data_IF_491931323692
#
_entry.id   IF_491931323692
#
_cell.length_a   1.000
_cell.length_b   1.000
_cell.length_c   1.000
_cell.angle_alpha   90.00
_cell.angle_beta   90.00
_cell.angle_gamma   90.00
#
_symmetry.space_group_name_H-M   'P 1'
#
loop_
_entity.id
_entity.type
_entity.pdbx_description
1 polymer ?
#
# COMPACT_ATOMS: atom_id res chain seq x y z
N UNK A 1 -17.55 7.73 10.18
CA UNK A 1 -17.94 6.48 10.36
C UNK A 1 -16.28 6.31 11.39
N UNK A 2 -16.12 6.63 12.57
CA UNK A 2 -15.48 6.16 13.81
C UNK A 2 -15.56 5.90 14.20
N UNK A 3 -14.55 4.55 14.35
CA UNK A 3 -14.02 3.78 15.44
C UNK A 3 -12.68 3.13 15.59
N UNK A 4 -12.36 3.02 15.94
CA UNK A 4 -10.72 3.36 16.71
C UNK A 4 -10.95 1.15 16.48
N UNK A 5 -10.65 0.61 15.28
CA UNK A 5 -10.41 -0.51 15.19
C UNK A 5 -8.93 -0.73 15.43
N UNK A 6 -8.97 -1.76 16.90
CA UNK A 6 -7.78 -1.79 17.05
C UNK A 6 -7.09 -2.87 16.21
N UNK A 7 -5.75 -2.86 16.40
CA UNK A 7 -4.97 -4.19 15.72
C UNK A 7 -4.89 -5.81 16.36
N UNK A 8 -5.20 -6.46 15.35
CA UNK A 8 -5.70 -7.69 16.07
C UNK A 8 -4.49 -8.69 14.87
N UNK A 9 -4.31 -9.78 15.82
CA UNK A 9 -3.38 -10.72 15.01
C UNK A 9 -4.44 -11.63 15.12
N UNK A 10 -4.74 -12.50 13.97
CA UNK A 10 -5.47 -13.71 13.88
C UNK A 10 -4.84 -14.89 13.33
N UNK A 11 -4.34 -15.38 14.27
CA UNK A 11 -3.56 -17.24 13.76
C UNK A 11 -5.09 -17.71 13.06
N UNK A 12 -4.64 -17.63 11.79
CA UNK A 12 -5.19 -18.71 10.53
C UNK A 12 -4.65 -19.64 10.14
N UNK A 13 -5.33 -21.24 10.56
CA UNK A 13 -4.84 -22.17 9.71
C UNK A 13 -5.64 -22.34 8.63
N UNK A 14 -4.16 -22.58 7.37
CA UNK A 14 -4.91 -22.88 6.10
C UNK A 14 -4.62 -24.30 5.74
N UNK A 15 -5.46 -24.83 5.39
CA UNK A 15 -4.97 -26.27 4.71
C UNK A 15 -4.85 -25.94 2.75
N UNK A 16 -4.08 -26.54 2.27
CA UNK A 16 -4.20 -26.76 0.70
C UNK A 16 -4.96 -28.39 0.05
N UNK A 17 -5.87 -27.57 -0.37
CA UNK A 17 -6.97 -29.04 -0.89
C UNK A 17 -6.22 -29.17 -2.16
N UNK A 18 -6.14 -30.61 -2.39
CA UNK A 18 -5.91 -31.56 -3.53
C UNK A 18 -7.16 -31.20 -4.73
N UNK A 19 -6.75 -30.69 -5.87
CA UNK A 19 -7.85 -30.73 -6.58
C UNK A 19 -8.69 -31.90 -7.30
N UNK A 20 -7.44 -32.77 -7.07
CA UNK A 20 -8.22 -34.02 -8.18
C UNK A 20 -8.96 -34.71 -7.09
N UNK A 21 -8.50 -35.32 -5.99
CA UNK A 21 -8.94 -35.75 -5.01
C UNK A 21 -9.54 -35.22 -4.04
N UNK A 22 -9.71 -34.07 -3.67
CA UNK A 22 -10.57 -33.48 -2.83
C UNK A 22 -10.24 -33.71 -1.32
N UNK A 23 -9.18 -34.32 -1.28
CA UNK A 23 -8.29 -34.59 0.07
C UNK A 23 -7.47 -33.27 0.71
N UNK A 24 -7.14 -33.21 1.51
CA UNK A 24 -6.25 -32.46 1.95
C UNK A 24 -4.98 -33.02 2.13
N UNK A 25 -3.58 -32.08 1.20
CA UNK A 25 -2.49 -32.62 1.35
C UNK A 25 -1.95 -32.39 2.44
N UNK A 26 -1.27 -33.69 2.93
CA UNK A 26 -0.51 -33.82 3.89
C UNK A 26 0.79 -32.84 4.22
N UNK A 27 1.23 -32.15 3.51
CA UNK A 27 2.07 -31.45 3.94
C UNK A 27 1.65 -29.57 3.40
N UNK A 28 0.49 -29.08 3.62
CA UNK A 28 -0.43 -28.26 3.41
C UNK A 28 -0.82 -27.18 4.93
N UNK A 29 -0.67 -27.59 5.92
CA UNK A 29 -1.37 -26.89 7.49
C UNK A 29 -0.42 -25.64 7.60
N UNK A 30 -0.54 -24.41 6.27
CA UNK A 30 0.19 -22.96 7.14
C UNK A 30 -0.28 -22.18 7.82
N UNK A 31 0.39 -22.18 9.10
CA UNK A 31 0.05 -21.28 10.10
C UNK A 31 0.44 -19.53 10.02
N UNK A 32 -0.46 -18.72 10.06
CA UNK A 32 -0.61 -17.72 8.91
C UNK A 32 -0.85 -17.16 10.51
N UNK A 33 0.11 -15.75 10.62
CA UNK A 33 -0.43 -14.85 11.32
C UNK A 33 -0.74 -13.17 10.71
N UNK A 34 -1.88 -12.98 10.00
CA UNK A 34 -1.79 -11.56 9.20
C UNK A 34 -2.81 -10.56 10.54
N UNK A 35 -1.46 -9.25 10.41
CA UNK A 35 -2.06 -7.97 11.15
C UNK A 35 -3.17 -7.58 10.29
N UNK A 36 -4.21 -7.32 10.78
CA UNK A 36 -5.24 -6.70 11.07
C UNK A 36 -5.37 -5.23 11.48
N UNK A 37 -5.48 -4.57 11.03
CA UNK A 37 -6.04 -3.16 11.30
C UNK A 37 -4.86 -2.08 11.99
N UNK A 38 -3.59 -2.84 11.95
CA UNK A 38 -2.24 -2.24 11.64
C UNK A 38 -2.60 -0.89 11.16
N UNK A 39 -1.53 -0.11 11.97
CA UNK A 39 -0.78 1.10 11.88
C UNK A 39 0.67 1.19 11.15
N UNK A 40 1.03 1.80 10.42
CA UNK A 40 2.34 2.14 9.58
C UNK A 40 2.37 3.08 9.43
N UNK A 41 3.99 3.38 9.44
CA UNK A 41 4.82 4.86 8.30
C UNK A 41 5.41 4.63 7.56
N UNK A 42 5.64 4.98 6.46
CA UNK A 42 6.36 4.53 5.20
C UNK A 42 7.04 5.89 5.15
N UNK A 43 7.94 5.70 4.96
CA UNK A 43 9.24 6.93 4.67
C UNK A 43 10.14 6.50 3.48
N UNK A 44 9.77 7.64 2.73
CA UNK A 44 10.67 7.25 1.40
C UNK A 44 11.89 8.64 1.32
N UNK A 45 12.68 8.15 0.76
CA UNK A 45 13.77 9.19 0.52
C UNK A 45 14.04 9.69 -0.69
N UNK A 46 14.00 10.93 -1.40
CA UNK A 46 14.46 11.25 -2.51
C UNK A 46 15.17 12.10 -2.43
N UNK A 47 16.20 11.79 -3.76
CA UNK A 47 17.31 12.95 -3.80
C UNK A 47 16.92 14.06 -4.44
N UNK A 48 17.37 15.17 -4.11
CA UNK A 48 17.10 16.38 -4.61
C UNK A 48 17.64 16.35 -6.04
N UNK A 49 16.41 17.61 -6.00
CA UNK A 49 15.54 17.94 -7.70
C UNK A 49 15.04 16.52 -8.42
N UNK A 50 14.62 16.50 -7.24
CA UNK A 50 13.53 14.98 -8.79
C UNK A 50 12.06 15.25 -7.86
N UNK A 51 11.75 16.19 -8.42
CA UNK A 51 10.42 16.56 -8.12
C UNK A 51 9.29 15.87 -8.71
N UNK A 52 9.63 15.57 -9.23
CA UNK A 52 8.67 15.01 -10.68
C UNK A 52 8.36 13.61 -9.92
N UNK A 53 9.44 12.72 -9.07
CA UNK A 53 9.40 11.93 -8.69
C UNK A 53 8.70 11.86 -7.31
N UNK A 54 7.98 13.02 -7.05
CA UNK A 54 7.13 13.32 -5.84
C UNK A 54 5.74 13.24 -6.20
N UNK A 55 5.37 14.06 -7.63
CA UNK A 55 4.06 13.84 -8.26
C UNK A 55 3.62 12.31 -8.97
N UNK A 56 4.88 11.59 -9.40
CA UNK A 56 4.50 10.00 -9.42
C UNK A 56 3.89 9.46 -8.16
N UNK A 57 4.62 9.35 -6.98
CA UNK A 57 4.25 9.11 -5.76
C UNK A 57 2.94 8.90 -5.19
N UNK A 58 2.91 10.38 -5.09
CA UNK A 58 1.54 10.92 -5.04
C UNK A 58 0.20 10.26 -5.78
N UNK A 59 0.65 9.92 -7.64
CA UNK A 59 -0.15 9.14 -7.92
C UNK A 59 -0.30 7.45 -7.04
N UNK A 60 0.75 6.67 -7.06
CA UNK A 60 0.79 5.56 -6.58
C UNK A 60 0.05 5.17 -5.20
N UNK A 61 0.27 6.32 -4.44
CA UNK A 61 -0.23 6.39 -2.60
C UNK A 61 -1.90 6.71 -3.08
N UNK A 62 -2.32 7.47 -3.80
CA UNK A 62 -3.50 7.51 -4.36
C UNK A 62 -4.48 5.87 -4.98
N UNK A 63 -3.26 5.65 -5.76
CA UNK A 63 -3.90 3.96 -5.77
C UNK A 63 -3.89 3.03 -4.96
N UNK A 64 -3.13 3.30 -4.23
CA UNK A 64 -3.07 2.42 -2.81
C UNK A 64 -3.59 2.82 -2.19
N UNK A 65 -4.22 3.54 -1.43
CA UNK A 65 -5.05 4.39 -0.56
C UNK A 65 -7.05 3.95 -1.53
N UNK A 66 -6.91 3.84 -2.73
CA UNK A 66 -7.90 3.31 -3.69
C UNK A 66 -8.11 1.64 -3.72
N UNK A 67 -7.12 0.84 -2.94
CA UNK A 67 -7.10 -0.40 -3.21
C UNK A 67 -6.96 -1.03 -4.16
N UNK A 68 -5.85 -0.37 -4.98
CA UNK A 68 -5.93 -0.71 -6.59
C UNK A 68 -4.18 -1.24 -6.68
N UNK A 69 -3.38 -0.73 -5.96
CA UNK A 69 -2.26 -1.71 -5.29
C UNK A 69 -2.49 -1.91 -4.25
N UNK A 70 -1.88 -3.28 -3.57
CA UNK A 70 -1.72 -3.91 -2.27
C UNK A 70 -0.05 -4.04 -2.12
N UNK A 71 0.24 -3.89 -0.79
CA UNK A 71 1.73 -4.37 -0.52
C UNK A 71 2.09 -5.49 0.50
N UNK A 72 2.89 -6.57 0.35
CA UNK A 72 3.42 -7.42 0.90
C UNK A 72 2.94 -8.35 0.25
N UNK A 73 3.28 -9.66 1.24
CA UNK A 73 2.75 -10.93 0.74
C UNK A 73 1.48 -11.54 0.30
N UNK A 74 0.74 -12.15 -0.49
CA UNK A 74 -0.02 -12.83 -0.52
C UNK A 74 -1.58 -11.83 -0.74
N UNK A 75 -1.31 -11.45 -1.53
CA UNK A 75 -1.76 -10.10 -2.39
C UNK A 75 -2.98 -10.66 -3.18
N UNK A 76 -2.74 -12.10 -3.78
CA UNK A 76 -3.68 -12.80 -4.30
C UNK A 76 -5.17 -13.56 -3.52
N UNK A 77 -4.95 -13.42 -2.11
CA UNK A 77 -5.85 -13.77 -1.40
C UNK A 77 -6.77 -12.51 -0.70
N UNK A 78 -6.06 -11.13 -0.82
CA UNK A 78 -7.17 -10.15 -0.54
C UNK A 78 -6.49 -9.67 0.28
N UNK A 79 -4.76 -9.70 0.48
CA UNK A 79 -4.03 -9.19 2.15
C UNK A 79 -3.45 -7.98 1.01
N UNK A 80 -2.55 -7.32 2.21
CA UNK A 80 -1.67 -5.61 1.73
C UNK A 80 -2.45 -4.74 0.97
N UNK A 81 -4.08 -4.57 1.86
CA UNK A 81 -4.84 -3.46 1.15
C UNK A 81 -4.77 -2.46 2.48
N UNK A 82 -4.54 -1.05 2.23
CA UNK A 82 -4.25 -0.34 3.52
C UNK A 82 -5.01 0.90 3.20
N UNK A 83 -5.37 1.99 3.96
CA UNK A 83 -5.88 3.01 3.74
C UNK A 83 -5.07 4.60 4.10
N UNK A 84 -4.53 5.48 3.25
CA UNK A 84 -3.60 6.43 3.42
C UNK A 84 -4.00 7.77 4.64
N UNK A 85 -3.89 7.67 5.71
CA UNK A 85 -4.36 8.33 6.70
C UNK A 85 -3.89 10.09 6.71
N UNK A 86 -2.86 10.41 6.30
CA UNK A 86 -1.99 11.48 5.66
C UNK A 86 -0.58 11.31 5.35
N UNK A 87 -0.18 12.46 4.42
CA UNK A 87 0.95 11.87 3.60
C UNK A 87 1.54 13.45 3.78
N UNK A 88 2.72 13.26 4.16
CA UNK A 88 3.58 14.48 4.29
C UNK A 88 5.10 14.93 4.11
N UNK A 89 5.30 16.00 3.53
CA UNK A 89 6.94 16.10 2.67
C UNK A 89 7.36 17.01 3.26
N UNK A 90 8.86 16.30 4.07
CA UNK A 90 9.66 17.04 4.70
C UNK A 90 9.03 17.73 6.07
N UNK A 91 7.82 17.04 6.48
CA UNK A 91 7.36 17.08 7.63
C UNK A 91 6.23 18.07 7.89
N UNK A 92 5.80 18.55 6.56
CA UNK A 92 4.45 19.28 6.34
C UNK A 92 3.44 18.57 5.49
N UNK A 93 2.30 18.42 5.88
CA UNK A 93 0.95 18.04 5.18
C UNK A 93 0.57 18.51 3.92
N UNK A 94 1.04 17.53 2.77
CA UNK A 94 0.35 17.79 1.46
C UNK A 94 -1.06 18.11 0.83
N UNK A 95 -1.10 19.69 0.74
CA UNK A 95 -2.35 19.88 0.35
C UNK A 95 -2.79 20.22 -0.93
N UNK A 96 -3.94 20.29 -1.54
CA UNK A 96 -4.27 20.44 -3.09
C UNK A 96 -3.62 20.82 -3.63
N UNK A 97 -3.22 22.87 -3.15
CA UNK A 97 -2.06 23.12 -3.88
C UNK A 97 -0.50 22.90 -4.22
N UNK A 98 0.23 21.79 -2.90
CA UNK A 98 1.14 21.13 -3.00
C UNK A 98 0.99 19.76 -4.33
N UNK A 99 0.11 19.31 -3.80
CA UNK A 99 -0.12 17.85 -4.72
C UNK A 99 -0.36 18.66 -6.27
N UNK A 100 -1.19 19.36 -6.68
CA UNK A 100 -1.31 20.14 -8.23
C UNK A 100 -0.11 20.31 -8.52
N UNK A 101 1.04 21.28 -7.43
CA UNK A 101 2.79 21.83 -7.79
C UNK A 101 3.21 20.42 -8.46
N UNK A 102 3.34 19.30 -7.61
CA UNK A 102 4.07 17.99 -7.63
C UNK A 102 3.43 17.06 -8.76
N UNK A 103 2.02 16.89 -9.36
CA UNK A 103 2.02 16.54 -10.69
C UNK A 103 1.77 17.14 -11.63
N UNK A 104 2.14 19.00 -11.55
CA UNK A 104 2.71 19.52 -13.25
C UNK A 104 3.70 19.37 -13.20
N UNK A 105 4.97 19.27 -12.22
CA UNK A 105 6.18 18.53 -12.33
C UNK A 105 6.46 17.62 -13.02
N UNK A 106 5.42 16.36 -12.70
CA UNK A 106 5.62 15.11 -13.04
C UNK A 106 4.89 15.66 -15.14
N UNK A 107 4.03 16.26 -14.95
CA UNK A 107 3.33 16.44 -16.41
C UNK A 107 4.45 17.16 -17.03
N UNK A 108 5.26 17.39 -16.60
CA UNK A 108 6.29 18.60 -17.30
C UNK A 108 7.60 17.71 -17.96
N UNK A 109 7.49 17.27 -16.53
CA UNK A 109 8.68 15.81 -17.01
C UNK A 109 8.34 15.05 -18.36
N UNK A 110 7.23 14.17 -18.05
CA UNK A 110 6.44 13.00 -19.08
C UNK A 110 6.23 14.17 -19.97
N UNK A 111 6.30 15.46 -20.59
CA UNK A 111 6.36 15.96 -22.12
C UNK A 111 7.72 16.36 -22.29
N UNK A 112 8.85 16.01 -21.66
CA UNK A 112 10.38 16.26 -22.33
C UNK A 112 10.97 17.59 -21.82
N UNK A 113 9.87 18.46 -20.95
CA UNK A 113 10.25 19.77 -20.52
C UNK A 113 11.18 19.39 -19.36
N UNK A 114 12.79 20.00 -19.99
CA UNK A 114 13.69 20.00 -18.94
C UNK A 114 13.28 21.46 -18.59
#
# INVERSE_FOLDING_TARGET
>A
MDGHEKTRELLIQRVRIDRFTGGAMDTGLYNEKPLYFGRTKLEILIRKNNDYVIGLLLLVLKELNAGIVAIGGETSIGRGLVRVNSISLDGEDVNDEREKRYLRDLLNYLRGGN
#
